data_IF_361982409282
#
_entry.id   IF_361982409282
#
_cell.length_a   1.000
_cell.length_b   1.000
_cell.length_c   1.000
_cell.angle_alpha   90.00
_cell.angle_beta   90.00
_cell.angle_gamma   90.00
#
_symmetry.space_group_name_H-M   'P 1'
#
loop_
_entity.id
_entity.type
_entity.pdbx_description
1 polymer ?
#
# COMPACT_ATOMS: atom_id res chain seq x y z
N UNK A 1 -11.57 13.46 9.13
CA UNK A 1 -10.86 12.40 8.42
C UNK A 1 -9.45 12.97 9.05
N UNK A 2 -8.94 12.64 9.72
CA UNK A 2 -7.54 12.47 10.41
C UNK A 2 -6.53 12.86 9.17
N UNK A 3 -5.75 13.86 9.41
CA UNK A 3 -4.16 13.88 7.90
C UNK A 3 -3.76 13.07 8.03
N UNK A 4 -3.27 12.08 9.16
CA UNK A 4 -2.56 11.04 9.30
C UNK A 4 -3.35 9.53 8.71
N UNK A 5 -4.89 9.01 8.35
CA UNK A 5 -5.66 8.36 7.69
C UNK A 5 -5.08 8.77 6.30
N UNK A 6 -5.51 10.29 5.70
CA UNK A 6 -5.04 11.10 4.11
C UNK A 6 -4.20 10.53 4.03
N UNK A 7 -2.85 10.71 4.71
CA UNK A 7 -1.53 10.71 4.30
C UNK A 7 -1.45 9.08 4.01
N UNK A 8 -1.64 8.12 4.64
CA UNK A 8 -1.37 6.82 4.51
C UNK A 8 -2.48 6.35 3.21
N UNK A 9 -3.39 6.98 3.23
CA UNK A 9 -3.82 6.13 1.28
C UNK A 9 -3.32 6.97 0.72
N UNK A 10 -3.00 8.26 0.67
CA UNK A 10 -1.69 8.78 -0.29
C UNK A 10 -0.47 7.84 -0.75
N UNK A 11 0.03 7.49 0.60
CA UNK A 11 1.47 6.88 0.44
C UNK A 11 1.42 5.73 -0.28
N UNK A 12 -0.24 4.58 0.38
CA UNK A 12 -0.89 3.13 -0.04
C UNK A 12 -1.10 3.37 -1.93
N UNK A 13 -1.38 4.82 -2.68
CA UNK A 13 -1.91 4.65 -3.43
C UNK A 13 -0.86 4.81 -4.57
N UNK A 14 0.30 5.57 -3.69
CA UNK A 14 1.84 5.83 -4.08
C UNK A 14 2.71 4.18 -4.55
N UNK A 15 2.55 3.91 -3.49
CA UNK A 15 3.29 2.78 -3.75
C UNK A 15 2.75 1.57 -4.17
N UNK A 16 1.66 1.43 -4.50
CA UNK A 16 0.65 0.42 -5.22
C UNK A 16 0.67 0.48 -6.86
N UNK A 17 0.52 1.89 -6.95
CA UNK A 17 0.56 2.39 -8.50
C UNK A 17 2.02 2.53 -8.83
N UNK A 18 3.14 2.64 -7.99
CA UNK A 18 4.63 2.15 -8.39
C UNK A 18 5.06 1.27 -8.45
N UNK A 19 4.34 -0.34 -7.96
CA UNK A 19 4.40 -1.13 -7.87
C UNK A 19 3.91 -1.70 -8.88
N UNK A 20 2.78 -1.38 -9.80
CA UNK A 20 1.85 -1.69 -11.02
C UNK A 20 2.86 -1.37 -11.95
N UNK A 21 3.17 0.01 -11.75
CA UNK A 21 3.66 0.75 -12.85
C UNK A 21 5.06 -0.63 -13.40
N UNK A 22 6.21 -0.58 -12.16
CA UNK A 22 7.00 -1.03 -12.48
C UNK A 22 6.96 -2.27 -13.32
N UNK A 23 6.35 -3.44 -11.84
CA UNK A 23 5.34 -4.74 -13.10
C UNK A 23 5.27 -4.58 -14.29
N UNK A 24 4.82 -3.67 -14.75
CA UNK A 24 3.93 -3.52 -16.12
C UNK A 24 5.10 -3.10 -17.37
N UNK A 25 6.37 -1.95 -16.94
CA UNK A 25 7.51 -2.15 -17.56
C UNK A 25 8.23 -2.93 -17.96
N UNK A 26 8.06 -4.12 -16.37
CA UNK A 26 9.19 -5.27 -16.94
C UNK A 26 8.91 -6.45 -17.44
N UNK A 27 7.13 -6.47 -17.20
CA UNK A 27 6.51 -7.56 -18.35
C UNK A 27 6.85 -7.08 -20.04
N UNK A 28 6.52 -5.64 -20.08
CA UNK A 28 6.39 -5.35 -21.32
C UNK A 28 7.51 -4.83 -21.98
N UNK A 29 8.72 -5.07 -21.44
CA UNK A 29 10.16 -4.15 -21.39
C UNK A 29 10.28 -2.76 -21.93
N UNK A 30 9.18 -2.19 -21.33
CA UNK A 30 8.92 -0.75 -21.47
C UNK A 30 9.42 -0.08 -20.28
N UNK A 31 11.01 0.62 -20.69
CA UNK A 31 11.53 1.21 -19.26
C UNK A 31 10.91 2.20 -18.65
N UNK A 32 10.00 3.52 -19.85
CA UNK A 32 9.64 4.31 -19.01
C UNK A 32 8.60 4.29 -18.02
N UNK A 33 7.94 3.39 -18.04
CA UNK A 33 6.86 2.46 -17.09
C UNK A 33 7.64 2.05 -15.40
N UNK A 34 9.16 1.90 -16.12
CA UNK A 34 9.45 1.46 -14.93
C UNK A 34 10.13 2.81 -13.96
N UNK A 35 11.09 3.55 -14.89
CA UNK A 35 10.85 4.89 -14.45
C UNK A 35 10.03 5.87 -13.74
N UNK A 36 9.04 5.77 -13.96
CA UNK A 36 7.82 6.57 -13.43
C UNK A 36 7.18 5.64 -12.22
N UNK A 37 7.36 4.43 -11.93
CA UNK A 37 7.36 3.65 -11.28
C UNK A 37 8.50 3.76 -10.02
N UNK A 38 9.10 3.85 -10.70
CA UNK A 38 10.37 4.38 -9.22
C UNK A 38 10.34 5.57 -8.26
N UNK A 39 9.65 6.53 -9.90
CA UNK A 39 9.52 8.33 -9.14
C UNK A 39 8.10 7.98 -8.27
N UNK A 40 7.34 7.47 -8.55
CA UNK A 40 5.95 7.11 -7.73
C UNK A 40 6.81 6.30 -6.09
N UNK A 41 7.37 5.42 -6.13
CA UNK A 41 8.07 4.33 -5.26
C UNK A 41 8.70 5.48 -4.24
N UNK A 42 9.72 6.75 -5.17
CA UNK A 42 10.21 7.50 -3.89
C UNK A 42 9.11 8.81 -3.54
N UNK A 43 8.38 9.38 -4.13
CA UNK A 43 7.17 9.91 -3.58
C UNK A 43 6.25 9.53 -2.34
N UNK A 44 6.19 7.90 -2.78
CA UNK A 44 5.51 7.34 -1.59
C UNK A 44 6.64 7.36 -0.37
N UNK A 45 8.13 7.04 -0.24
CA UNK A 45 8.76 7.59 0.33
C UNK A 45 8.97 8.48 1.31
N UNK A 46 8.80 9.20 0.48
CA UNK A 46 8.69 10.94 1.21
C UNK A 46 7.90 11.36 1.49
N UNK A 47 6.36 10.85 1.25
CA UNK A 47 5.11 10.56 1.83
C UNK A 47 5.44 10.75 3.53
N UNK A 48 5.38 8.77 3.60
CA UNK A 48 5.39 8.60 5.00
C UNK A 48 6.72 8.94 5.81
N UNK A 49 7.97 9.35 5.35
CA UNK A 49 9.06 9.62 6.37
C UNK A 49 9.31 11.33 6.47
N UNK A 50 8.39 12.01 5.75
CA UNK A 50 8.80 13.45 6.13
C UNK A 50 7.45 13.70 7.72
N UNK A 51 6.83 13.08 7.91
CA UNK A 51 5.96 12.80 8.83
C UNK A 51 6.42 12.57 10.15
N UNK A 52 7.53 12.91 10.57
CA UNK A 52 8.45 12.14 11.84
C UNK A 52 7.80 12.21 13.27
N UNK A 53 6.84 12.95 13.59
CA UNK A 53 6.05 12.20 14.63
C UNK A 53 5.54 11.42 15.08
N UNK A 54 5.12 10.19 13.77
CA UNK A 54 4.25 9.38 14.23
C UNK A 54 5.11 8.11 14.47
N UNK A 55 4.22 7.71 15.67
CA UNK A 55 4.60 6.27 16.55
C UNK A 55 4.57 4.77 15.29
N UNK A 56 5.84 4.71 14.73
CA UNK A 56 6.29 4.01 13.53
C UNK A 56 5.07 2.71 13.32
N UNK A 57 5.91 1.85 14.78
CA UNK A 57 4.96 1.01 15.02
C UNK A 57 3.27 0.80 14.67
N UNK A 58 2.43 1.83 15.03
CA UNK A 58 1.26 1.96 15.15
C UNK A 58 0.73 2.14 13.34
N UNK A 59 1.59 3.18 13.29
CA UNK A 59 1.79 3.33 11.74
C UNK A 59 1.28 2.47 11.18
N UNK A 60 2.51 1.60 11.16
CA UNK A 60 2.61 0.52 10.05
C UNK A 60 1.72 -0.13 10.25
N UNK A 61 1.13 -1.02 11.39
CA UNK A 61 0.01 -1.37 11.54
C UNK A 61 -1.31 -1.74 10.72
N UNK A 62 -1.94 -0.36 11.04
CA UNK A 62 -2.84 0.33 9.61
C UNK A 62 -1.93 0.67 8.60
N UNK A 63 -1.14 0.84 8.32
CA UNK A 63 -0.64 0.78 6.65
C UNK A 63 -0.43 -0.72 6.04
N UNK A 64 -0.17 -1.64 6.34
CA UNK A 64 -0.07 -2.64 6.07
C UNK A 64 -1.32 -3.39 5.71
N UNK A 65 -2.83 -2.94 6.55
CA UNK A 65 -4.01 -3.36 6.51
C UNK A 65 -4.70 -2.71 5.15
N UNK A 66 -4.23 -1.51 4.92
CA UNK A 66 -4.49 -0.37 3.91
C UNK A 66 -3.86 -0.49 2.53
N UNK A 67 -2.75 -0.86 2.68
CA UNK A 67 -1.78 -1.29 1.48
C UNK A 67 -2.35 -2.76 0.99
N UNK A 68 -2.47 -4.02 1.79
CA UNK A 68 -2.98 -5.18 1.53
C UNK A 68 -4.30 -4.87 0.43
N UNK A 69 -5.36 -4.14 0.99
CA UNK A 69 -6.49 -3.91 0.83
C UNK A 69 -7.06 -2.89 -0.37
N UNK A 70 -5.63 -2.33 -0.56
CA UNK A 70 -5.22 -1.25 -1.73
C UNK A 70 -5.23 -2.09 -2.89
N UNK A 71 -3.90 -2.95 -2.98
CA UNK A 71 -3.40 -3.97 -3.51
C UNK A 71 -3.95 -5.40 -4.37
N UNK A 72 -4.82 -5.61 -3.64
CA UNK A 72 -5.85 -6.08 -3.95
C UNK A 72 -7.67 -5.59 -5.10
N UNK A 73 -7.49 -4.20 -4.59
CA UNK A 73 -8.18 -3.37 -5.90
C UNK A 73 -7.43 -3.35 -6.84
N UNK A 74 -6.22 -2.78 -6.83
CA UNK A 74 -5.37 -2.35 -8.10
C UNK A 74 -5.25 -3.56 -9.06
N UNK A 75 -4.94 -5.25 -7.83
CA UNK A 75 -4.69 -6.11 -8.58
C UNK A 75 -6.24 -6.44 -9.62
N UNK A 76 -7.52 -6.73 -9.10
CA UNK A 76 -8.42 -6.99 -9.75
C UNK A 76 -8.83 -5.87 -10.22
N UNK A 77 -8.55 -4.51 -10.73
CA UNK A 77 -8.53 -3.55 -11.84
C UNK A 77 -7.81 -3.61 -12.69
N UNK A 78 -6.21 -3.41 -12.51
CA UNK A 78 -5.09 -3.17 -13.27
C UNK A 78 -5.38 -4.32 -13.69
N UNK A 79 -4.86 -5.44 -13.25
CA UNK A 79 -4.29 -6.58 -13.77
C UNK A 79 -5.68 -8.16 -13.85
N UNK A 80 -6.97 -7.97 -13.74
CA UNK A 80 -7.95 -8.07 -13.56
C UNK A 80 -7.68 -9.63 -12.72
N UNK A 81 -7.13 -9.89 -11.29
CA UNK A 81 -6.37 -10.81 -10.64
C UNK A 81 -8.17 -10.93 -9.25
N UNK A 82 -8.56 -12.05 -9.70
CA UNK A 82 -9.74 -11.96 -8.30
C UNK A 82 -8.64 -12.78 -7.41
N UNK A 83 -8.85 -12.27 -6.23
CA UNK A 83 -7.78 -13.35 -5.11
C UNK A 83 -9.12 -14.12 -4.69
N UNK A 84 -8.33 -15.01 -4.36
CA UNK A 84 -8.63 -16.51 -4.32
C UNK A 84 -9.15 -16.33 -2.57
N UNK A 85 -9.54 -17.40 -1.94
CA UNK A 85 -10.64 -17.52 -0.43
C UNK A 85 -9.41 -17.64 0.46
N UNK A 86 -8.47 -18.12 0.08
CA UNK A 86 -6.98 -17.86 0.65
C UNK A 86 -6.33 -16.86 0.89
N UNK A 87 -6.15 -15.78 -0.23
CA UNK A 87 -5.72 -14.96 -0.14
C UNK A 87 -6.77 -13.73 0.84
N UNK A 88 -8.16 -14.03 0.26
CA UNK A 88 -8.80 -12.92 1.36
C UNK A 88 -9.23 -13.41 2.98
N UNK A 89 -8.96 -15.06 2.94
CA UNK A 89 -8.47 -15.22 4.33
C UNK A 89 -7.13 -14.75 5.06
N UNK A 90 -6.33 -14.90 4.34
CA UNK A 90 -5.04 -14.08 4.46
C UNK A 90 -5.20 -12.51 5.11
N UNK A 91 -5.87 -11.96 3.86
CA UNK A 91 -6.54 -11.00 3.89
C UNK A 91 -6.93 -9.86 5.21
N UNK A 92 -8.05 -11.22 5.80
CA UNK A 92 -8.56 -10.56 6.82
C UNK A 92 -7.96 -11.20 7.99
N UNK A 93 -6.95 -11.47 7.93
CA UNK A 93 -5.93 -11.76 9.03
C UNK A 93 -5.28 -10.60 9.38
N UNK A 94 -4.85 -10.38 8.39
CA UNK A 94 -3.95 -8.62 8.03
C UNK A 94 -4.78 -7.30 8.73
N UNK A 95 -5.99 -7.60 8.37
CA UNK A 95 -6.29 -6.43 8.63
C UNK A 95 -6.96 -6.31 10.32
N UNK A 96 -7.40 -7.62 10.56
CA UNK A 96 -7.90 -8.37 11.99
C UNK A 96 -6.02 -8.21 13.03
N UNK A 97 -5.06 -8.24 12.41
CA UNK A 97 -3.84 -7.76 13.28
C UNK A 97 -3.70 -6.59 13.20
N UNK A 98 -4.19 -5.53 12.07
CA UNK A 98 -4.01 -4.01 12.06
C UNK A 98 -4.87 -3.19 13.09
N UNK A 99 -6.36 -3.54 12.95
CA UNK A 99 -7.12 -3.10 14.09
C UNK A 99 -6.48 -3.47 15.41
N UNK A 100 -5.98 -4.60 15.75
CA UNK A 100 -5.26 -5.12 17.35
C UNK A 100 -4.23 -4.24 17.76
N UNK A 101 -2.96 -3.75 16.47
CA UNK A 101 -2.31 -2.94 17.11
C UNK A 101 -2.58 -1.41 17.10
N UNK A 102 -3.78 -1.14 16.70
CA UNK A 102 -4.48 0.31 16.84
C UNK A 102 -4.89 0.13 17.92
N UNK A 103 -5.89 -1.01 18.79
CA UNK A 103 -6.78 -0.41 19.56
C UNK A 103 -6.12 -0.51 20.86
N UNK A 104 -4.35 -1.87 20.98
CA UNK A 104 -3.53 -2.05 21.57
C UNK A 104 -2.54 -0.88 22.22
N UNK A 105 -2.35 0.25 21.13
CA UNK A 105 -2.10 1.55 21.39
C UNK A 105 -2.41 2.82 22.54
N UNK A 106 -3.55 2.55 23.06
CA UNK A 106 -4.61 3.19 23.92
C UNK A 106 -4.09 3.08 25.29
#
# INVERSE_FOLDING_TARGET
>A
MNLTLASLLVAATLEIAGDAAIRAGLVRAKWPFVLAGAALLVAYGLVVNVNRTIHFGRLMGVYIAVFFVMSQIVGLIAFGERPSGRVLLGGALIVAGGLWIQLGSE
#
